data_IF_519077466882
#
_entry.id   IF_519077466882
#
_cell.length_a   1.000
_cell.length_b   1.000
_cell.length_c   1.000
_cell.angle_alpha   90.00
_cell.angle_beta   90.00
_cell.angle_gamma   90.00
#
_symmetry.space_group_name_H-M   'P 1'
#
loop_
_entity.id
_entity.type
_entity.pdbx_description
1 polymer ?
#
# COMPACT_ATOMS: atom_id res chain seq x y z
N UNK A 1 16.72 -5.42 -1.30
CA UNK A 1 15.53 -4.69 -2.66
C UNK A 1 14.12 -5.01 -1.84
N UNK A 2 14.06 -6.16 -1.17
CA UNK A 2 12.32 -5.96 -0.67
C UNK A 2 11.85 -5.39 0.09
N UNK A 3 12.67 -4.65 0.89
CA UNK A 3 12.19 -3.51 1.88
C UNK A 3 11.65 -1.99 1.19
N UNK A 4 12.55 -1.87 -0.22
CA UNK A 4 11.74 -0.95 -0.84
C UNK A 4 10.94 -0.90 -1.46
N UNK A 5 10.54 -2.07 -2.11
CA UNK A 5 9.27 -2.90 -2.67
C UNK A 5 8.33 -2.70 -1.69
N UNK A 6 8.55 -3.25 -0.37
CA UNK A 6 7.49 -2.98 1.06
C UNK A 6 7.22 -1.85 0.98
N UNK A 7 7.94 -0.87 1.27
CA UNK A 7 7.84 0.56 1.38
C UNK A 7 7.10 1.57 0.32
N UNK A 8 7.34 1.23 -0.97
CA UNK A 8 6.67 1.48 -2.31
C UNK A 8 5.32 1.13 -2.16
N UNK A 9 4.96 -0.31 -1.81
CA UNK A 9 3.60 -0.67 -1.65
C UNK A 9 2.40 0.22 -1.08
N UNK A 10 3.17 0.10 0.28
CA UNK A 10 2.24 0.77 1.74
C UNK A 10 2.00 1.69 1.13
N UNK A 11 2.99 2.88 0.43
CA UNK A 11 2.86 4.35 -0.05
C UNK A 11 1.54 4.30 -0.99
N UNK A 12 1.98 3.17 -2.28
CA UNK A 12 0.92 2.98 -3.03
C UNK A 12 -0.51 2.88 -2.54
N UNK A 13 -0.87 2.14 -1.59
CA UNK A 13 -1.93 1.60 -1.23
C UNK A 13 -2.56 2.77 -0.41
N UNK A 14 -1.63 3.65 0.68
CA UNK A 14 -2.64 4.87 1.00
C UNK A 14 -2.56 6.25 0.35
N UNK A 15 -2.18 6.07 -0.95
CA UNK A 15 -2.57 7.10 -2.34
C UNK A 15 -3.69 6.65 -2.97
N UNK A 16 -3.70 5.33 -3.44
CA UNK A 16 -5.07 4.43 -3.98
C UNK A 16 -6.25 4.79 -2.96
N UNK A 17 -6.42 5.13 -1.63
CA UNK A 17 -7.10 4.64 -0.43
C UNK A 17 -7.50 6.17 -0.10
N UNK A 18 -6.78 7.21 -0.57
CA UNK A 18 -6.16 8.39 0.50
C UNK A 18 -6.90 8.56 2.05
N UNK A 19 -6.64 7.26 2.38
CA UNK A 19 -6.39 7.08 3.83
C UNK A 19 -4.89 6.24 4.20
N UNK A 20 -4.65 7.40 5.49
CA UNK A 20 -3.28 6.35 6.23
C UNK A 20 -3.50 4.98 6.90
N UNK A 21 -3.41 4.32 6.48
CA UNK A 21 -3.48 2.81 6.71
C UNK A 21 -2.40 2.29 7.73
N UNK A 22 -2.28 2.32 9.00
CA UNK A 22 -0.70 1.87 10.04
C UNK A 22 -0.08 0.60 9.00
N UNK A 23 -1.38 -0.29 8.93
CA UNK A 23 -1.30 -1.54 8.25
C UNK A 23 -1.75 -1.74 7.14
N UNK A 24 -1.46 -2.04 6.04
CA UNK A 24 -1.89 -2.30 4.32
C UNK A 24 -2.99 -3.48 4.19
N UNK A 25 -4.01 -3.28 4.50
CA UNK A 25 -5.15 -4.32 4.67
C UNK A 25 -4.74 -5.21 2.96
N UNK A 26 -5.16 -6.64 2.56
CA UNK A 26 -5.08 -7.55 1.19
C UNK A 26 -5.80 -6.73 0.66
N UNK A 27 -6.99 -6.66 1.10
CA UNK A 27 -7.77 -5.82 0.43
C UNK A 27 -7.53 -4.35 -0.59
N UNK A 28 -6.91 -3.84 -0.21
CA UNK A 28 -6.34 -2.84 -0.60
C UNK A 28 -5.20 -3.08 -1.78
N UNK A 29 -4.92 -4.38 -1.87
CA UNK A 29 -3.85 -4.61 -3.08
C UNK A 29 -4.57 -5.17 -4.12
N UNK A 30 -5.76 -5.14 -4.16
CA UNK A 30 -6.88 -5.41 -5.02
C UNK A 30 -7.19 -4.08 -5.85
N UNK A 31 -7.18 -2.84 -5.09
CA UNK A 31 -7.27 -1.52 -5.96
C UNK A 31 -6.26 -0.97 -6.60
N UNK A 32 -4.84 -1.27 -5.64
CA UNK A 32 -3.56 -1.08 -6.69
C UNK A 32 -3.57 -2.47 -7.81
N UNK A 33 -3.31 -1.77 -9.07
CA UNK A 33 -3.26 -2.40 -10.37
C UNK A 33 -1.73 -2.00 -10.60
#
# INVERSE_FOLDING_TARGET
LEAFNSAVDHRLAELTMNKLYDRVPASVWKYVT
#
